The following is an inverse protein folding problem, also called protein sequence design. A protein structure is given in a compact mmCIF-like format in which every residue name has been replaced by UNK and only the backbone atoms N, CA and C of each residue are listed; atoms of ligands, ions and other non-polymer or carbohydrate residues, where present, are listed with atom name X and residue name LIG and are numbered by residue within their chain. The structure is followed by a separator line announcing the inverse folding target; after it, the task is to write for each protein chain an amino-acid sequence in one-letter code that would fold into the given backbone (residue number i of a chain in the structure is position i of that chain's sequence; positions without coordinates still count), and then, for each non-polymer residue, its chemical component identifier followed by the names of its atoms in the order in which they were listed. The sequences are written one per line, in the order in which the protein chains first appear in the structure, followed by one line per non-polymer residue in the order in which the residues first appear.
data_IF_078755317754
#
_entry.id   IF_078755317754
#
_cell.length_a   1.000
_cell.length_b   1.000
_cell.length_c   1.000
_cell.angle_alpha   90.00
_cell.angle_beta   90.00
_cell.angle_gamma   90.00
#
_symmetry.space_group_name_H-M   'P 1'
#
loop_
_entity.id
_entity.type
_entity.pdbx_description
1 polymer ?
#
# COMPACT_ATOMS: atom_id res chain seq x y z
N UNK A 1 20.52 -20.59 -12.22
CA UNK A 1 21.05 -20.06 -10.44
C UNK A 1 20.39 -19.19 -9.91
N UNK A 2 20.14 -19.36 -8.96
CA UNK A 2 19.81 -18.22 -8.19
C UNK A 2 20.58 -16.96 -7.94
N UNK A 3 19.90 -15.44 -8.60
CA UNK A 3 20.62 -14.55 -8.28
C UNK A 3 20.78 -14.19 -6.87
N UNK A 4 21.94 -13.31 -6.36
CA UNK A 4 22.55 -12.81 -5.32
C UNK A 4 21.79 -11.53 -5.23
N UNK A 5 20.65 -11.67 -4.18
CA UNK A 5 19.85 -10.06 -3.23
C UNK A 5 21.23 -9.68 -3.15
N UNK A 6 21.20 -8.02 -3.78
CA UNK A 6 21.98 -7.01 -3.34
C UNK A 6 21.51 -5.98 -2.40
N UNK A 7 20.24 -5.90 -2.53
CA UNK A 7 19.11 -5.31 -1.72
C UNK A 7 17.84 -5.14 -1.90
N UNK A 8 16.63 -4.22 -0.71
CA UNK A 8 15.72 -4.62 -1.00
C UNK A 8 14.86 -3.07 -0.66
N UNK A 9 14.14 -2.70 -1.50
CA UNK A 9 13.73 -1.62 -1.83
C UNK A 9 12.06 -1.43 -1.50
N UNK A 10 11.43 -0.99 -0.45
CA UNK A 10 10.06 -0.76 0.03
C UNK A 10 9.60 0.56 -0.16
N UNK A 11 9.09 0.80 -1.41
CA UNK A 11 8.20 1.95 -1.82
C UNK A 11 6.44 2.04 -1.82
N UNK A 12 5.92 3.18 -1.63
CA UNK A 12 4.52 3.41 -1.76
C UNK A 12 4.41 4.68 -2.89
N UNK A 13 3.85 3.95 -4.27
CA UNK A 13 3.60 4.60 -5.05
C UNK A 13 1.96 4.74 -5.81
N UNK A 14 1.63 5.63 -6.27
CA UNK A 14 0.39 5.79 -6.56
C UNK A 14 0.04 5.02 -7.82
N UNK A 15 -0.79 4.44 -8.12
CA UNK A 15 -0.95 3.38 -9.31
C UNK A 15 -1.20 4.18 -10.40
N UNK A 16 -0.11 3.74 -11.45
CA UNK A 16 -0.60 4.17 -13.03
C UNK A 16 0.47 5.58 -13.26
N UNK A 17 1.21 5.83 -11.92
CA UNK A 17 1.66 6.82 -12.12
C UNK A 17 3.09 7.16 -11.12
N UNK A 18 4.12 6.15 -11.64
CA UNK A 18 4.82 6.16 -10.92
C UNK A 18 5.97 6.65 -12.25
N UNK A 19 6.89 7.35 -11.74
CA UNK A 19 7.77 8.35 -12.64
C UNK A 19 9.14 8.61 -12.15
N UNK A 20 10.43 8.82 -12.90
CA UNK A 20 11.78 8.93 -12.03
C UNK A 20 12.09 9.78 -10.97
N UNK A 21 10.85 11.10 -10.66
CA UNK A 21 11.01 11.60 -9.91
C UNK A 21 11.00 11.18 -8.49
N UNK A 22 11.44 12.11 -7.34
CA UNK A 22 11.51 11.32 -5.89
C UNK A 22 10.23 10.78 -5.58
N UNK A 23 10.22 9.64 -4.79
CA UNK A 23 11.24 9.05 -4.20
C UNK A 23 11.79 7.60 -4.97
N UNK A 24 11.12 7.77 -6.60
CA UNK A 24 11.97 6.06 -7.57
C UNK A 24 13.08 6.32 -7.88
N UNK A 25 13.27 7.56 -8.32
CA UNK A 25 14.63 8.34 -8.66
C UNK A 25 15.71 7.82 -7.82
N UNK A 26 16.02 8.43 -6.52
CA UNK A 26 17.06 8.08 -5.59
C UNK A 26 16.91 7.14 -4.85
N UNK A 27 15.89 6.23 -4.96
CA UNK A 27 16.21 5.11 -4.47
C UNK A 27 16.30 4.15 -4.86
N UNK A 28 16.30 3.68 -6.32
CA UNK A 28 16.40 3.03 -7.35
C UNK A 28 17.86 3.49 -8.06
N UNK A 29 18.38 4.71 -8.04
CA UNK A 29 19.49 4.63 -8.72
C UNK A 29 20.85 4.66 -7.70
N UNK A 30 20.40 4.30 -5.94
CA UNK A 30 21.42 4.02 -5.90
C UNK A 30 21.92 2.72 -5.70
N UNK A 31 21.16 1.80 -6.36
CA UNK A 31 21.42 0.57 -6.32
C UNK A 31 21.47 0.22 -8.09
N UNK A 32 21.93 0.94 -8.55
CA UNK A 32 21.96 1.17 -10.66
C UNK A 32 20.81 0.70 -11.20
N UNK A 33 19.89 0.13 -10.75
CA UNK A 33 18.25 -0.24 -11.09
C UNK A 33 17.96 0.49 -12.77
N UNK A 34 17.54 -0.07 -13.71
CA UNK A 34 16.90 0.67 -14.29
C UNK A 34 15.38 1.36 -14.56
N UNK A 35 15.20 2.81 -13.99
CA UNK A 35 14.26 3.37 -13.24
C UNK A 35 12.77 3.80 -14.20
N UNK A 36 13.43 3.66 -15.45
CA UNK A 36 12.62 3.77 -16.44
C UNK A 36 11.53 2.75 -17.00
N UNK A 37 12.23 1.68 -16.69
CA UNK A 37 12.06 0.36 -16.85
C UNK A 37 11.16 -0.40 -15.66
N UNK A 38 11.65 -0.07 -14.33
CA UNK A 38 10.54 -0.23 -13.39
C UNK A 38 9.10 0.94 -13.40
N UNK A 39 9.41 1.95 -13.81
CA UNK A 39 8.25 2.74 -14.17
C UNK A 39 7.33 2.27 -15.04
N UNK A 40 7.73 1.71 -16.22
CA UNK A 40 6.61 0.97 -17.03
C UNK A 40 6.12 0.37 -16.90
N UNK A 41 6.83 -0.94 -15.88
CA UNK A 41 6.18 -2.13 -15.63
C UNK A 41 5.54 -1.72 -14.64
N UNK A 42 5.88 -1.06 -13.73
CA UNK A 42 4.76 -0.59 -12.43
C UNK A 42 3.20 -0.23 -12.97
N UNK A 43 3.77 1.23 -14.11
CA UNK A 43 2.48 1.68 -14.27
C UNK A 43 1.67 0.50 -15.26
N UNK A 44 2.22 -0.14 -16.02
CA UNK A 44 1.61 -0.81 -16.83
C UNK A 44 0.39 -2.18 -15.91
N UNK A 45 0.94 -2.57 -15.06
CA UNK A 45 0.97 -3.75 -13.32
C UNK A 45 -0.46 -3.32 -12.64
N UNK A 46 -0.23 -1.76 -12.96
CA UNK A 46 -1.32 -1.07 -11.98
C UNK A 46 -2.13 -0.35 -12.42
N UNK A 47 -2.39 -0.16 -13.54
CA UNK A 47 -3.24 0.85 -14.56
C UNK A 47 -4.84 0.62 -14.14
N UNK A 48 -5.30 -0.80 -13.69
CA UNK A 48 -6.49 -0.33 -13.61
C UNK A 48 -7.13 -0.66 -12.11
N UNK A 49 -6.05 -0.18 -11.66
CA UNK A 49 -5.47 0.75 -10.09
C UNK A 49 -5.54 1.52 -9.71
N UNK A 50 -5.81 2.69 -10.65
CA UNK A 50 -5.77 4.10 -10.82
C UNK A 50 -6.66 4.54 -9.07
N UNK A 51 -5.87 5.82 -8.94
CA UNK A 51 -6.47 6.58 -7.59
C UNK A 51 -6.45 5.66 -6.15
N UNK A 52 -5.48 4.38 -6.44
CA UNK A 52 -4.95 3.84 -5.24
C UNK A 52 -3.44 4.09 -5.01
N UNK A 53 -3.04 3.96 -3.80
CA UNK A 53 -1.51 3.95 -3.62
C UNK A 53 -1.07 2.35 -3.17
N UNK A 54 -0.04 1.99 -3.88
CA UNK A 54 0.58 0.66 -4.49
C UNK A 54 1.46 0.77 -3.65
N UNK A 55 1.79 -0.04 -2.11
CA UNK A 55 2.90 -0.63 -1.91
C UNK A 55 3.55 -1.72 -2.59
N UNK A 56 4.69 -1.21 -3.20
CA UNK A 56 5.58 -2.24 -4.05
C UNK A 56 7.10 -2.67 -3.26
N UNK A 57 7.17 -4.07 -3.15
CA UNK A 57 8.74 -4.47 -2.40
C UNK A 57 9.55 -4.85 -3.87
N UNK A 58 10.69 -4.04 -4.08
CA UNK A 58 11.32 -4.19 -4.72
C UNK A 58 12.76 -4.71 -5.16
N UNK A 59 13.06 -5.66 -5.44
CA UNK A 59 14.69 -7.06 -5.22
C UNK A 59 15.64 -6.46 -6.11
N UNK A 60 16.36 -6.13 -6.06
CA UNK A 60 17.62 -6.01 -6.31
C UNK A 60 18.58 -7.08 -6.32
N UNK A 61 19.33 -7.35 -7.43
CA UNK A 61 20.49 -8.16 -7.31
C UNK A 61 21.87 -7.79 -8.25
N UNK A 62 22.97 -8.91 -7.89
CA UNK A 62 23.77 -8.26 -8.41
C UNK A 62 24.34 -7.74 -9.62
N UNK A 63 23.42 -8.32 -10.53
CA UNK A 63 23.84 -7.92 -12.23
C UNK A 63 22.88 -6.95 -12.37
N UNK A 64 22.72 -6.13 -11.09
CA UNK A 64 21.54 -4.83 -11.87
C UNK A 64 20.24 -5.58 -12.16
N UNK A 65 19.85 -6.40 -12.07
CA UNK A 65 18.35 -6.47 -12.59
C UNK A 65 17.63 -6.44 -11.55
N UNK A 66 16.40 -6.78 -11.56
CA UNK A 66 15.04 -6.06 -10.39
C UNK A 66 14.54 -7.47 -10.57
N UNK A 67 13.16 -7.96 -9.61
CA UNK A 67 11.87 -8.17 -9.50
C UNK A 67 11.13 -7.02 -8.72
N UNK A 68 10.09 -7.43 -8.54
CA UNK A 68 9.02 -6.72 -7.67
C UNK A 68 7.62 -7.06 -7.73
N UNK A 69 7.41 -7.12 -6.44
CA UNK A 69 6.21 -7.10 -5.70
C UNK A 69 5.23 -6.67 -5.34
N UNK A 70 3.91 -6.28 -6.30
CA UNK A 70 2.64 -5.43 -5.43
C UNK A 70 2.14 -6.29 -4.22
N UNK A 71 1.44 -5.05 -3.44
CA UNK A 71 0.86 -5.49 -2.34
C UNK A 71 -0.15 -4.88 -2.56
N UNK A 72 -1.37 -5.72 -1.59
CA UNK A 72 -2.57 -4.58 -1.74
C UNK A 72 -2.04 -2.94 -1.02
N UNK A 73 -3.30 -2.34 -1.63
CA UNK A 73 -3.02 -0.90 -0.86
C UNK A 73 -3.42 -1.03 0.52
N UNK A 74 -2.37 -0.09 1.44
CA UNK A 74 -2.47 0.21 2.13
C UNK A 74 -4.12 0.61 3.17
N UNK A 75 -4.30 -0.37 4.92
CA UNK A 75 -5.55 0.42 5.00
C UNK A 75 -5.88 1.29 5.44
N UNK A 76 -5.15 1.94 5.72
CA UNK A 76 -5.34 3.44 5.75
C UNK A 76 -5.92 4.74 4.67
N UNK A 77 -5.40 4.23 3.40
CA UNK A 77 -5.87 4.52 2.07
C UNK A 77 -7.02 4.22 1.97
N UNK A 78 -7.46 2.64 1.61
CA UNK A 78 -8.35 1.81 2.03
C UNK A 78 -10.00 2.86 2.63
N UNK A 79 -9.32 3.00 4.03
CA UNK A 79 -10.49 3.17 4.66
C UNK A 79 -10.70 4.88 4.18
N UNK A 80 -9.95 5.84 3.68
CA UNK A 80 -10.13 7.23 3.44
C UNK A 80 -10.74 7.57 2.23
N UNK A 81 -10.71 6.59 1.25
CA UNK A 81 -11.11 6.23 0.07
C UNK A 81 -12.41 6.16 0.43
N UNK A 82 -12.90 4.96 1.28
CA UNK A 82 -14.68 4.58 1.45
C UNK A 82 -15.27 5.60 2.06
N UNK A 83 -14.51 6.33 3.01
CA UNK A 83 -15.28 7.86 3.62
C UNK A 83 -15.00 8.94 2.79
N UNK A 84 -14.25 8.89 1.62
CA UNK A 84 -14.09 10.18 1.09
C UNK A 84 -13.65 11.28 1.33
N UNK A 85 -12.54 10.66 2.14
CA UNK A 85 -11.48 11.37 3.27
C UNK A 85 -10.04 11.84 2.55
N UNK A 86 -9.68 13.05 2.91
CA UNK A 86 -8.14 13.51 2.32
C UNK A 86 -7.21 13.09 3.12
N UNK A 87 -7.51 13.28 4.59
CA UNK A 87 -6.40 13.00 5.49
C UNK A 87 -7.40 12.15 6.92
N UNK A 88 -6.38 11.50 8.01
CA UNK A 88 -7.21 10.85 8.98
C UNK A 88 -6.94 12.10 10.26
N UNK A 89 -7.80 11.96 11.48
CA UNK A 89 -7.49 13.04 12.73
C UNK A 89 -5.81 13.36 12.91
N UNK A 90 -5.80 14.60 13.18
CA UNK A 90 -4.20 14.90 14.10
C UNK A 90 -4.50 14.47 15.30
N UNK A 91 -5.77 14.12 15.61
CA UNK A 91 -5.95 13.95 17.52
C UNK A 91 -6.96 13.01 17.47
N UNK A 92 -6.79 11.88 16.71
CA UNK A 92 -7.46 10.86 16.70
C UNK A 92 -8.49 10.34 18.05
N UNK A 93 -7.64 10.94 19.32
CA UNK A 93 -8.65 10.19 20.80
C UNK A 93 -9.39 10.63 21.14
N UNK A 94 -9.74 12.25 20.03
CA UNK A 94 -10.73 13.09 21.00
C UNK A 94 -11.52 13.60 19.11
N UNK A 95 -10.72 14.04 18.30
CA UNK A 95 -11.67 14.34 17.07
C UNK A 95 -11.74 12.92 16.11
N UNK A 96 -13.03 12.74 15.53
CA UNK A 96 -13.30 11.89 14.98
C UNK A 96 -13.67 11.95 13.63
N UNK A 97 -13.05 11.92 12.78
CA UNK A 97 -13.20 12.62 11.30
C UNK A 97 -14.04 11.86 10.32
N UNK A 98 -14.46 10.74 10.72
CA UNK A 98 -15.77 9.61 9.72
C UNK A 98 -15.86 8.20 10.90
N UNK A 99 -16.89 7.75 10.14
CA UNK A 99 -17.63 6.11 10.81
C UNK A 99 -17.48 5.35 9.49
N UNK A 100 -17.34 4.32 9.63
CA UNK A 100 -17.38 2.92 8.71
C UNK A 100 -18.40 2.37 9.57
N UNK A 101 -19.47 1.13 8.64
CA UNK A 101 -19.83 0.18 8.55
C UNK A 101 -19.18 -1.12 9.19
N UNK A 102 -19.85 -2.25 9.91
CA UNK A 102 -18.98 -3.75 9.61
C UNK A 102 -19.06 -4.11 8.18
N UNK A 103 -20.19 -3.67 7.48
CA UNK A 103 -19.49 -4.09 5.90
C UNK A 103 -18.65 -3.56 5.69
N UNK A 104 -18.09 -2.40 5.51
CA UNK A 104 -17.15 -1.83 4.92
C UNK A 104 -15.96 -2.05 5.47
N UNK A 105 -15.78 -2.30 6.69
CA UNK A 105 -14.88 -2.84 7.40
C UNK A 105 -14.39 -4.27 6.80
N UNK A 106 -15.46 -5.02 6.70
CA UNK A 106 -15.26 -6.21 6.07
C UNK A 106 -14.72 -6.46 4.64
N UNK A 107 -15.40 -5.78 3.73
CA UNK A 107 -14.89 -5.82 2.02
C UNK A 107 -13.13 -5.17 2.45
N UNK A 108 -13.08 -4.27 3.33
CA UNK A 108 -11.72 -3.74 3.10
C UNK A 108 -10.61 -5.00 3.95
N UNK A 109 -11.07 -6.24 4.82
CA UNK A 109 -10.69 -7.09 5.11
C UNK A 109 -10.56 -8.00 4.51
N UNK A 110 -11.41 -8.39 3.31
CA UNK A 110 -11.45 -9.03 2.63
C UNK A 110 -10.31 -9.15 1.31
N UNK A 111 -10.36 -7.59 0.71
CA UNK A 111 -9.03 -7.35 0.33
C UNK A 111 -8.23 -7.24 0.47
N UNK A 112 -7.56 -7.09 1.76
CA UNK A 112 -6.43 -7.17 2.42
C UNK A 112 -5.72 -8.53 2.97
N UNK A 113 -6.60 -9.20 2.76
CA UNK A 113 -6.67 -10.95 3.23
C UNK A 113 -4.82 -11.52 2.78
N UNK A 114 -4.89 -11.30 1.59
CA UNK A 114 -3.58 -11.76 1.12
C UNK A 114 -2.56 -11.61 1.46
N UNK A 115 -2.37 -10.25 1.92
CA UNK A 115 -1.13 -9.39 2.73
C UNK A 115 -0.96 -9.85 4.43
N UNK A 116 -2.31 -9.61 4.91
CA UNK A 116 -2.45 -9.94 6.27
C UNK A 116 -2.17 -11.44 6.82
N UNK A 117 -1.27 -11.27 8.00
CA UNK A 117 -1.19 -12.68 8.87
C UNK A 117 -2.88 -12.71 9.79
N UNK A 118 -3.46 -13.20 9.01
CA UNK A 118 -4.89 -13.24 10.27
C UNK A 118 -5.18 -14.56 9.89
N UNK A 119 -5.73 -15.52 10.90
CA UNK A 119 -6.42 -16.70 10.81
C UNK A 119 -7.83 -16.26 10.37
N UNK A 120 -8.81 -15.82 10.31
CA UNK A 120 -9.76 -15.62 10.33
C UNK A 120 -10.22 -14.27 9.42
N UNK A 121 -11.32 -13.90 8.92
CA UNK A 121 -12.03 -12.72 8.36
C UNK A 121 -12.40 -11.91 9.41
N UNK A 122 -12.96 -12.26 10.84
CA UNK A 122 -13.17 -11.48 11.95
C UNK A 122 -11.89 -10.69 12.35
N UNK A 123 -10.89 -11.62 12.63
CA UNK A 123 -9.42 -11.33 12.76
C UNK A 123 -8.90 -10.16 12.18
N UNK A 124 -8.72 -10.19 10.64
CA UNK A 124 -8.57 -9.32 9.67
C UNK A 124 -9.89 -7.91 9.96
N UNK A 125 -10.72 -8.14 10.21
CA UNK A 125 -11.62 -7.04 10.32
C UNK A 125 -11.17 -6.38 11.58
N UNK A 126 -10.73 -7.04 12.81
CA UNK A 126 -9.91 -6.12 13.97
C UNK A 126 -8.65 -5.19 13.89
N UNK A 127 -8.28 -6.16 12.99
CA UNK A 127 -7.17 -5.27 12.17
C UNK A 127 -7.17 -4.31 11.55
N UNK A 128 -8.38 -4.25 10.77
CA UNK A 128 -8.84 -2.74 10.48
C UNK A 128 -9.43 -1.90 11.21
N UNK A 129 -10.40 -2.41 11.72
CA UNK A 129 -10.61 -1.54 13.12
C UNK A 129 -9.63 -0.78 13.85
N UNK A 130 -8.89 -1.11 14.03
CA UNK A 130 -7.54 -0.52 14.85
C UNK A 130 -7.18 0.13 14.06
N UNK A 131 -6.80 0.62 12.89
CA UNK A 131 -6.24 1.42 11.80
C UNK A 131 -7.52 2.47 12.05
N UNK A 132 -8.42 1.99 11.79
CA UNK A 132 -9.53 3.04 11.60
C UNK A 132 -9.52 4.20 13.13
N UNK A 133 -9.89 3.35 14.12
CA UNK A 133 -9.30 3.78 15.74
C UNK A 133 -8.16 4.53 15.50
N UNK A 134 -7.00 4.24 15.15
CA UNK A 134 -5.82 4.99 14.78
C UNK A 134 -5.80 6.13 14.35
N UNK A 135 -6.48 6.38 13.61
CA UNK A 135 -6.56 7.32 12.14
C UNK A 135 -8.21 8.73 12.72
N UNK A 136 -8.73 8.54 13.62
CA UNK A 136 -10.05 9.10 14.50
C UNK A 136 -11.05 8.57 13.08
N UNK A 137 -11.09 7.73 13.27
CA UNK A 137 -12.68 6.83 12.26
C UNK A 137 -13.12 5.61 13.50
N UNK A 138 -14.47 5.68 13.51
CA UNK A 138 -15.29 4.82 14.39
C UNK A 138 -15.76 3.79 14.02
N UNK A 139 -16.10 2.53 14.08
CA UNK A 139 -16.81 2.03 13.75
C UNK A 139 -18.44 1.91 13.86
N UNK A 140 -19.53 1.92 13.00
CA UNK A 140 -20.40 1.58 13.52
C UNK A 140 -21.08 0.39 13.68
N UNK A 141 -22.04 0.00 14.51
CA UNK A 141 -22.41 -1.24 14.89
C UNK A 141 -23.91 -1.92 14.21
#
# INVERSE_FOLDING_TARGET
MAKKVTGMIKLQLPAGKATPAPPVGPALGQHGVNIMGFCKEFNAKTANQAGLIIPVVITVYQDRSFSFILKTPPAAVLIKKDLGLESGSGVPNRTKVGSLTKEQVRKIAELKMPDLNAASIETAMSMIEGTARSMGVTIAE
#
